data_IF_513711383541
#
_entry.id   IF_513711383541
#
_cell.length_a   1.000
_cell.length_b   1.000
_cell.length_c   1.000
_cell.angle_alpha   90.00
_cell.angle_beta   90.00
_cell.angle_gamma   90.00
#
_symmetry.space_group_name_H-M   'P 1'
#
loop_
_entity.id
_entity.type
_entity.pdbx_description
1 polymer ?
#
# COMPACT_ATOMS: atom_id res chain seq x y z
N UNK A 1 58.46 35.61 51.18
CA UNK A 1 57.14 35.25 51.31
C UNK A 1 56.74 34.20 49.58
N UNK A 2 56.67 32.92 49.91
CA UNK A 2 56.20 32.05 48.83
C UNK A 2 55.26 31.62 49.04
N UNK A 3 54.00 31.86 48.45
CA UNK A 3 52.68 31.16 48.41
C UNK A 3 52.37 30.40 48.03
N UNK A 4 52.07 29.68 48.19
CA UNK A 4 51.75 28.49 47.50
C UNK A 4 50.72 27.62 47.34
N UNK A 5 50.45 28.21 45.95
CA UNK A 5 48.88 27.68 45.26
C UNK A 5 48.71 26.33 45.43
N UNK A 6 48.28 25.21 46.05
CA UNK A 6 47.54 24.28 45.83
C UNK A 6 46.47 24.28 45.16
N UNK A 7 46.66 24.89 43.79
CA UNK A 7 45.18 24.40 42.94
C UNK A 7 45.43 22.82 43.08
N UNK A 8 44.74 22.30 44.12
CA UNK A 8 43.77 21.13 43.04
C UNK A 8 44.10 20.44 42.36
N UNK A 9 44.40 19.42 41.50
CA UNK A 9 44.74 18.86 40.22
C UNK A 9 43.17 18.68 39.73
N UNK A 10 41.94 18.16 40.88
CA UNK A 10 40.75 18.31 40.97
C UNK A 10 39.76 19.06 40.53
N UNK A 11 39.92 20.42 40.81
CA UNK A 11 39.31 21.45 40.29
C UNK A 11 39.57 22.03 38.98
N UNK A 12 41.13 21.98 38.70
CA UNK A 12 41.44 21.97 37.35
C UNK A 12 41.00 21.24 36.51
N UNK A 13 40.65 19.89 36.67
CA UNK A 13 40.27 19.28 35.42
C UNK A 13 38.85 19.16 35.67
N UNK A 14 37.92 19.36 36.84
CA UNK A 14 36.98 19.85 36.74
C UNK A 14 36.12 20.94 36.07
N UNK A 15 37.40 22.03 35.96
CA UNK A 15 37.03 23.29 35.26
C UNK A 15 37.23 23.03 33.73
N UNK A 16 38.18 22.13 33.67
CA UNK A 16 38.43 21.55 32.23
C UNK A 16 37.45 20.40 31.37
N UNK A 17 37.23 19.92 32.28
CA UNK A 17 35.75 18.92 31.77
C UNK A 17 34.29 20.09 31.89
N UNK A 18 34.29 21.29 32.35
CA UNK A 18 33.13 22.59 32.24
C UNK A 18 33.43 22.73 30.96
N UNK A 19 34.96 23.15 30.64
CA UNK A 19 35.05 24.48 29.51
C UNK A 19 35.10 23.65 28.07
N UNK A 20 35.22 22.16 28.41
CA UNK A 20 35.18 21.27 26.75
C UNK A 20 34.00 20.76 26.94
N UNK A 21 33.40 20.49 27.80
CA UNK A 21 32.10 19.97 27.89
C UNK A 21 30.92 20.42 27.06
N UNK A 22 30.73 21.15 26.77
CA UNK A 22 30.03 21.88 25.76
C UNK A 22 29.61 20.92 24.58
N UNK A 23 30.99 20.05 23.92
CA UNK A 23 31.15 19.24 22.58
C UNK A 23 29.73 17.85 23.31
N UNK A 24 30.12 16.85 24.09
CA UNK A 24 29.72 16.07 24.33
C UNK A 24 28.74 16.47 24.90
N UNK A 25 27.97 17.64 25.67
CA UNK A 25 26.87 18.21 26.10
C UNK A 25 25.82 17.96 24.73
N UNK A 26 26.72 18.75 23.54
CA UNK A 26 25.88 19.02 21.89
C UNK A 26 25.52 18.09 21.55
N UNK A 27 26.24 17.11 21.41
CA UNK A 27 26.38 15.51 20.83
C UNK A 27 25.22 14.46 21.70
N UNK A 28 24.86 14.83 23.03
CA UNK A 28 24.05 14.17 23.74
C UNK A 28 22.85 14.54 23.05
N UNK A 29 22.34 16.02 23.18
CA UNK A 29 21.41 16.83 22.83
C UNK A 29 20.85 16.54 21.60
N UNK A 30 21.50 16.29 20.33
CA UNK A 30 22.01 15.74 19.30
C UNK A 30 21.02 14.72 18.90
N UNK A 31 21.74 13.34 19.99
CA UNK A 31 21.16 11.65 19.93
C UNK A 31 19.67 12.07 20.60
N UNK A 32 19.69 12.57 21.60
CA UNK A 32 18.26 12.70 22.10
C UNK A 32 16.96 13.35 20.91
N UNK A 33 17.29 14.42 20.20
CA UNK A 33 16.42 14.59 19.04
C UNK A 33 16.05 13.51 17.98
N UNK A 34 17.75 12.87 17.84
CA UNK A 34 17.65 11.74 16.87
C UNK A 34 16.55 10.30 17.11
N UNK A 35 16.60 9.90 18.84
CA UNK A 35 15.81 9.09 19.05
C UNK A 35 14.42 9.74 19.27
N UNK A 36 13.93 11.06 19.63
CA UNK A 36 12.61 11.27 19.11
C UNK A 36 12.13 11.16 17.40
N UNK A 37 13.27 11.69 16.82
CA UNK A 37 12.81 11.83 15.49
C UNK A 37 12.88 10.28 14.52
N UNK A 38 13.40 9.55 15.46
CA UNK A 38 12.90 8.00 14.85
C UNK A 38 11.85 7.68 14.81
N UNK A 39 11.51 7.25 16.76
CA UNK A 39 10.38 6.87 17.26
C UNK A 39 8.99 7.64 16.12
N UNK A 40 8.88 9.16 16.09
CA UNK A 40 7.96 9.88 15.54
C UNK A 40 7.90 9.20 14.01
N UNK A 41 8.81 9.05 13.58
CA UNK A 41 8.93 8.55 11.92
C UNK A 41 8.56 7.33 12.07
N UNK A 42 8.80 6.68 12.69
CA UNK A 42 8.16 4.89 12.86
C UNK A 42 7.21 4.56 13.27
N UNK A 43 6.55 5.56 14.05
CA UNK A 43 4.98 5.98 14.44
C UNK A 43 4.08 6.31 13.00
N UNK A 44 4.58 7.34 12.65
CA UNK A 44 4.42 7.70 11.19
C UNK A 44 4.09 7.08 10.28
N UNK A 45 5.10 6.05 10.05
CA UNK A 45 5.15 5.11 9.04
C UNK A 45 4.26 3.82 8.94
N UNK A 46 3.83 3.37 10.27
CA UNK A 46 2.22 2.44 11.05
C UNK A 46 1.78 3.12 10.15
N UNK A 47 1.55 4.67 10.60
CA UNK A 47 0.00 5.08 10.91
C UNK A 47 -0.39 5.21 8.90
N UNK A 48 0.62 5.19 8.38
CA UNK A 48 0.34 5.73 6.81
C UNK A 48 0.27 4.28 6.05
N UNK A 49 0.73 3.57 6.67
CA UNK A 49 0.69 1.81 5.67
C UNK A 49 -0.23 1.47 6.56
N UNK A 50 -1.39 1.55 7.37
CA UNK A 50 -2.28 0.92 7.84
C UNK A 50 -3.33 1.62 6.91
N UNK A 51 -3.47 3.15 6.70
CA UNK A 51 -4.17 3.88 6.19
C UNK A 51 -3.99 2.73 4.30
N UNK A 52 -2.95 3.32 4.19
CA UNK A 52 -2.38 3.11 2.65
C UNK A 52 -3.12 1.26 2.52
N UNK A 53 -2.76 -0.12 3.45
CA UNK A 53 -3.47 -1.09 3.50
C UNK A 53 -4.84 -1.09 3.08
N UNK A 54 -5.75 -0.42 4.59
CA UNK A 54 -7.51 -0.22 4.08
C UNK A 54 -7.86 0.47 2.59
N UNK A 55 -7.07 0.98 1.83
CA UNK A 55 -7.50 1.73 0.60
C UNK A 55 -6.92 0.07 -0.33
N UNK A 56 -6.31 -0.48 -0.15
CA UNK A 56 -5.59 -1.24 -1.07
C UNK A 56 -6.81 -2.60 -1.18
N UNK A 57 -7.20 -2.72 0.49
CA UNK A 57 -8.24 -4.06 0.79
C UNK A 57 -9.50 -3.67 0.09
N UNK A 58 -9.98 -2.22 0.08
CA UNK A 58 -11.22 -2.01 -0.93
C UNK A 58 -11.24 -1.75 -2.45
N UNK A 59 -9.88 -1.70 -2.93
CA UNK A 59 -9.52 -1.58 -4.33
C UNK A 59 -9.65 -3.11 -4.48
N UNK A 60 -8.92 -3.78 -3.41
CA UNK A 60 -9.20 -5.36 -3.94
C UNK A 60 -11.21 -6.20 -3.86
N UNK A 61 -11.65 -5.64 -3.00
CA UNK A 61 -13.20 -5.96 -3.30
C UNK A 61 -13.57 -5.70 -4.33
N UNK A 62 -13.58 -4.45 -4.56
CA UNK A 62 -14.04 -3.85 -6.10
C UNK A 62 -13.51 -4.50 -6.85
N UNK A 63 -12.34 -4.95 -7.38
CA UNK A 63 -11.98 -6.04 -8.51
C UNK A 63 -12.42 -7.27 -8.39
N UNK A 64 -13.37 -7.67 -7.32
CA UNK A 64 -13.83 -9.12 -6.94
C UNK A 64 -14.97 -8.81 -7.58
N UNK A 65 -16.07 -7.61 -6.72
CA UNK A 65 -17.33 -7.58 -7.59
C UNK A 65 -17.24 -7.01 -9.01
N UNK A 66 -16.34 -6.28 -9.62
CA UNK A 66 -16.21 -5.87 -11.10
C UNK A 66 -15.75 -7.39 -12.26
N UNK A 67 -15.53 -8.49 -11.67
CA UNK A 67 -14.78 -10.23 -11.86
C UNK A 67 -15.81 -10.51 -11.86
N UNK A 68 -16.70 -10.82 -10.78
CA UNK A 68 -18.68 -10.98 -10.76
C UNK A 68 -18.92 -10.70 -11.85
N UNK A 69 -19.57 -9.25 -11.91
CA UNK A 69 -20.16 -8.70 -12.57
C UNK A 69 -19.65 -9.16 -14.11
N UNK A 70 -18.33 -8.95 -14.50
CA UNK A 70 -18.16 -9.71 -15.59
C UNK A 70 -18.90 -10.98 -15.93
N UNK A 71 -18.47 -11.93 -14.94
CA UNK A 71 -18.54 -13.44 -15.56
C UNK A 71 -20.04 -13.56 -15.37
N UNK A 72 -21.20 -12.86 -14.76
CA UNK A 72 -22.47 -12.20 -14.98
C UNK A 72 -23.09 -12.25 -16.71
N UNK A 73 -22.37 -10.66 -16.71
CA UNK A 73 -22.71 -10.62 -18.39
C UNK A 73 -22.50 -11.33 -19.17
N UNK A 74 -20.90 -12.02 -19.12
CA UNK A 74 -20.82 -13.44 -20.59
C UNK A 74 -22.18 -14.21 -20.06
N UNK A 75 -22.16 -14.66 -19.09
CA UNK A 75 -23.49 -15.35 -18.26
C UNK A 75 -24.64 -15.31 -19.07
N UNK A 76 -25.05 -13.84 -19.24
CA UNK A 76 -25.95 -13.33 -19.54
C UNK A 76 -26.58 -12.93 -21.34
N UNK A 77 -24.90 -12.90 -22.05
CA UNK A 77 -24.46 -12.49 -23.07
C UNK A 77 -24.61 -13.92 -24.03
N UNK A 78 -24.14 -15.14 -23.68
CA UNK A 78 -23.29 -15.60 -24.64
C UNK A 78 -24.07 -16.64 -25.88
N UNK A 79 -25.15 -16.93 -25.46
CA UNK A 79 -26.27 -17.95 -25.87
C UNK A 79 -27.46 -17.99 -25.39
N UNK A 80 -28.23 -17.64 -24.01
CA UNK A 80 -29.55 -18.01 -24.24
C UNK A 80 -30.63 -17.05 -24.58
N UNK A 81 -29.91 -15.94 -24.62
CA UNK A 81 -31.03 -15.06 -25.34
C UNK A 81 -31.61 -15.03 -26.63
N UNK A 82 -30.24 -15.04 -27.38
CA UNK A 82 -30.51 -15.14 -29.25
C UNK A 82 -31.44 -16.42 -29.32
N UNK A 83 -31.30 -17.60 -28.99
CA UNK A 83 -31.47 -18.41 -29.00
C UNK A 83 -32.55 -18.92 -28.84
N UNK A 84 -33.05 -19.00 -27.07
CA UNK A 84 -34.58 -18.92 -26.74
C UNK A 84 -35.41 -17.62 -27.77
N UNK A 85 -35.09 -16.81 -27.74
CA UNK A 85 -35.79 -15.71 -28.81
C UNK A 85 -36.32 -16.22 -30.29
N UNK A 86 -34.83 -17.20 -30.71
CA UNK A 86 -35.23 -18.04 -32.31
C UNK A 86 -35.96 -19.06 -31.82
N UNK A 87 -36.18 -19.83 -30.58
CA UNK A 87 -36.70 -20.72 -30.72
C UNK A 87 -38.15 -20.98 -30.42
N UNK A 88 -37.92 -19.62 -29.27
CA UNK A 88 -39.78 -19.42 -28.42
C UNK A 88 -40.70 -18.22 -29.52
N UNK A 89 -40.16 -17.23 -29.96
CA UNK A 89 -40.90 -16.80 -30.72
C UNK A 89 -40.46 -16.82 -32.27
N UNK A 90 -39.58 -17.16 -33.16
CA UNK A 90 -39.70 -17.66 -34.33
C UNK A 90 -39.78 -18.79 -34.93
N UNK A 91 -39.97 -19.90 -33.55
CA UNK A 91 -40.09 -21.45 -34.04
C UNK A 91 -39.32 -21.83 -35.03
N UNK A 92 -38.05 -21.41 -35.02
CA UNK A 92 -36.76 -21.78 -35.59
C UNK A 92 -36.26 -23.58 -34.93
N UNK A 93 -36.63 -24.22 -35.67
CA UNK A 93 -35.56 -26.02 -35.49
C UNK A 93 -34.67 -26.01 -36.21
N UNK A 94 -34.15 -26.50 -35.44
CA UNK A 94 -32.55 -27.15 -36.38
C UNK A 94 -32.90 -28.06 -37.56
N UNK A 95 -32.71 -27.76 -38.71
CA UNK A 95 -33.08 -28.44 -39.70
C UNK A 95 -32.18 -29.18 -40.16
N UNK A 96 -32.41 -30.85 -40.79
CA UNK A 96 -32.13 -31.73 -40.80
C UNK A 96 -31.39 -31.81 -41.92
N UNK A 97 -29.95 -32.43 -42.08
CA UNK A 97 -29.27 -31.92 -43.41
C UNK A 97 -29.86 -32.74 -44.53
N UNK A 98 -30.54 -33.18 -44.49
CA UNK A 98 -31.42 -33.63 -46.04
C UNK A 98 -32.35 -32.79 -46.26
N UNK A 99 -32.54 -31.67 -46.13
CA UNK A 99 -33.26 -30.28 -46.67
C UNK A 99 -32.34 -28.85 -46.61
N UNK A 100 -31.12 -28.81 -46.39
CA UNK A 100 -30.36 -28.01 -46.79
C UNK A 100 -30.22 -27.80 -48.34
N UNK A 101 -30.93 -26.03 -48.60
CA UNK A 101 -30.82 -26.09 -50.34
C UNK A 101 -29.32 -24.59 -49.91
N UNK A 102 -28.01 -24.92 -50.26
CA UNK A 102 -26.74 -24.24 -50.20
C UNK A 102 -27.01 -23.44 -51.39
N UNK A 103 -27.28 -21.99 -51.17
CA UNK A 103 -27.50 -21.27 -52.48
C UNK A 103 -25.66 -20.76 -52.00
N UNK A 104 -25.19 -21.03 -53.23
CA UNK A 104 -23.64 -20.87 -53.62
C UNK A 104 -24.25 -19.30 -54.44
N UNK A 105 -23.83 -18.02 -54.08
CA UNK A 105 -23.72 -16.58 -54.21
C UNK A 105 -22.85 -16.65 -55.50
N UNK A 106 -22.71 -16.17 -57.05
CA UNK A 106 -21.85 -16.01 -57.91
C UNK A 106 -20.85 -14.67 -57.61
#
# INVERSE_FOLDING_TARGET
MIGNERHGLVGVIASDILRNGKIPLILMIAVLVSAILVVTTAHRTRLLTAQREQLVLERDALDIEWRNLILEENALGDHSRVERIATEKLQMQHVDPSQEIIVVQP
#
